data_IF_365773666967
#
_entry.id   IF_365773666967
#
_cell.length_a   1.000
_cell.length_b   1.000
_cell.length_c   1.000
_cell.angle_alpha   90.00
_cell.angle_beta   90.00
_cell.angle_gamma   90.00
#
_symmetry.space_group_name_H-M   'P 1'
#
loop_
_entity.id
_entity.type
_entity.pdbx_description
1 polymer ?
#
# COMPACT_ATOMS: atom_id res chain seq x y z
N UNK A 1 -4.87 -20.26 10.46
CA UNK A 1 -4.92 -19.28 11.84
C UNK A 1 -3.81 -18.31 11.31
N UNK A 2 -4.23 -16.94 11.88
CA UNK A 2 -3.47 -15.99 11.38
C UNK A 2 -2.29 -15.86 12.67
N UNK A 3 -1.32 -14.83 11.88
CA UNK A 3 -0.21 -14.32 13.06
C UNK A 3 -0.27 -13.51 14.33
N UNK A 4 0.45 -13.52 14.96
CA UNK A 4 0.38 -12.87 16.07
C UNK A 4 0.42 -11.13 15.23
N UNK A 5 1.37 -10.70 14.64
CA UNK A 5 1.18 -9.60 13.71
C UNK A 5 -0.14 -8.90 12.86
N UNK A 6 -0.05 -9.78 12.22
CA UNK A 6 -1.17 -10.09 11.43
C UNK A 6 -3.06 -9.59 12.38
N UNK A 7 -3.12 -9.90 13.73
CA UNK A 7 -3.95 -9.47 14.85
C UNK A 7 -3.37 -8.34 15.61
N UNK A 8 -2.64 -8.14 15.33
CA UNK A 8 -1.76 -6.67 16.39
C UNK A 8 -2.28 -5.58 15.15
N UNK A 9 -1.79 -5.87 13.94
CA UNK A 9 -2.17 -4.97 13.00
C UNK A 9 -4.08 -4.80 12.46
N UNK A 10 -4.87 -6.26 13.27
CA UNK A 10 -5.90 -5.70 12.91
C UNK A 10 -6.69 -4.97 14.14
N UNK A 11 -6.10 -4.81 15.08
CA UNK A 11 -6.49 -4.52 16.25
C UNK A 11 -6.46 -3.11 16.39
N UNK A 12 -5.07 -2.77 16.27
CA UNK A 12 -4.51 -1.30 16.14
C UNK A 12 -4.27 -0.64 14.75
N UNK A 13 -4.96 -1.01 13.72
CA UNK A 13 -4.20 -0.41 12.39
C UNK A 13 -3.43 1.17 12.62
N UNK A 14 -2.32 0.93 11.37
CA UNK A 14 -1.77 1.84 11.81
C UNK A 14 -1.55 3.00 10.37
N UNK A 15 -1.92 4.29 10.50
CA UNK A 15 -1.87 4.91 10.04
C UNK A 15 -3.29 5.11 8.51
N UNK A 16 -4.44 4.42 9.38
CA UNK A 16 -5.64 4.77 8.55
C UNK A 16 -6.32 5.79 8.32
N UNK A 17 -6.91 6.27 7.30
CA UNK A 17 -7.45 7.56 6.84
C UNK A 17 -7.30 8.21 5.36
N UNK A 18 -8.07 9.25 4.60
CA UNK A 18 -7.29 10.17 4.16
C UNK A 18 -5.93 10.78 4.10
N UNK A 19 -5.36 11.53 3.66
CA UNK A 19 -4.10 12.05 3.27
C UNK A 19 -4.57 13.40 2.42
N UNK A 20 -4.65 14.58 2.91
CA UNK A 20 -4.72 15.83 2.38
C UNK A 20 -3.39 16.08 1.32
N UNK A 21 -3.88 16.48 -0.28
CA UNK A 21 -2.52 16.41 -0.90
C UNK A 21 -1.84 15.25 -1.09
N UNK A 22 -2.13 13.89 -1.36
CA UNK A 22 -0.77 12.95 -1.61
C UNK A 22 -0.09 13.41 -2.88
N UNK A 23 1.29 12.16 -2.66
CA UNK A 23 1.65 12.74 -3.82
C UNK A 23 1.83 11.76 -5.05
N UNK A 24 1.00 10.86 -4.40
CA UNK A 24 0.85 9.51 -4.83
C UNK A 24 -0.26 8.90 -4.73
N UNK A 25 -1.76 7.86 -5.49
CA UNK A 25 -2.88 7.75 -4.96
C UNK A 25 -2.88 6.28 -5.76
N UNK A 26 -3.43 5.32 -5.19
CA UNK A 26 -3.38 4.41 -5.69
C UNK A 26 -4.03 3.45 -5.30
N UNK A 27 -4.98 2.33 -5.60
CA UNK A 27 -6.21 1.15 -5.67
C UNK A 27 -5.52 -0.33 -6.01
N UNK A 28 -5.84 -0.92 -5.32
CA UNK A 28 -6.19 -2.76 -5.63
C UNK A 28 -7.39 -2.92 -5.47
N UNK A 29 -8.11 -4.30 -5.88
CA UNK A 29 -9.09 -4.78 -5.69
C UNK A 29 -9.42 -6.02 -6.22
N UNK A 30 -10.12 -6.65 -5.31
CA UNK A 30 -10.46 -8.14 -5.66
C UNK A 30 -11.67 -8.41 -5.45
N UNK A 31 -12.08 -8.63 -6.66
CA UNK A 31 -13.67 -8.77 -7.26
C UNK A 31 -14.55 -9.41 -6.09
N UNK A 32 -13.81 -10.61 -6.23
CA UNK A 32 -14.59 -12.42 -6.29
C UNK A 32 -15.12 -11.86 -4.05
N UNK A 33 -14.44 -11.35 -4.02
CA UNK A 33 -14.40 -11.13 -2.38
C UNK A 33 -14.91 -9.08 -2.12
N UNK A 34 -15.02 -8.93 -3.00
CA UNK A 34 -15.26 -7.04 -2.97
C UNK A 34 -14.33 -6.29 -1.81
N UNK A 35 -12.97 -6.72 -2.02
CA UNK A 35 -12.12 -6.45 -1.10
C UNK A 35 -11.40 -5.09 -2.41
N UNK A 36 -11.42 -3.56 -1.26
CA UNK A 36 -10.96 -2.85 -2.24
C UNK A 36 -9.47 -2.32 -1.10
N UNK A 37 -9.03 -1.53 -1.35
CA UNK A 37 -7.21 -0.88 -0.88
C UNK A 37 -7.39 0.35 -1.80
N UNK A 38 -7.02 1.66 -0.90
CA UNK A 38 -6.80 2.49 -1.69
C UNK A 38 -5.33 2.92 -0.80
N UNK A 39 -4.16 3.59 -1.24
CA UNK A 39 -3.22 4.07 -0.26
C UNK A 39 -2.71 5.18 -1.14
N UNK A 40 -2.49 6.14 -0.23
CA UNK A 40 -2.04 7.70 -0.10
C UNK A 40 -0.87 7.73 -0.13
N UNK A 41 0.16 8.01 -0.74
CA UNK A 41 1.76 8.65 -0.20
C UNK A 41 1.86 9.95 -0.64
N UNK A 42 2.69 10.62 0.12
CA UNK A 42 3.53 11.52 0.75
C UNK A 42 5.03 11.24 0.31
N UNK A 43 5.25 12.21 -0.27
CA UNK A 43 7.13 11.69 -0.95
C UNK A 43 7.67 12.93 -1.07
N UNK A 44 9.51 12.97 -0.23
CA UNK A 44 10.27 13.67 -0.12
C UNK A 44 11.57 13.29 -0.93
N UNK A 45 12.32 13.76 -1.89
CA UNK A 45 13.90 13.09 -2.91
C UNK A 45 13.21 11.66 -3.06
N UNK A 46 12.10 11.47 -3.51
CA UNK A 46 12.09 10.04 -4.36
C UNK A 46 11.77 9.16 -3.12
N UNK A 47 11.40 9.16 -1.58
CA UNK A 47 11.03 8.53 -0.88
C UNK A 47 10.40 9.14 -0.14
N UNK A 48 8.78 7.75 0.56
CA UNK A 48 8.01 7.96 1.17
C UNK A 48 8.36 8.50 2.53
N UNK A 49 7.40 9.61 2.58
CA UNK A 49 7.87 9.81 4.12
C UNK A 49 6.25 9.63 5.27
N UNK A 50 5.60 9.17 4.34
CA UNK A 50 4.24 9.12 4.65
C UNK A 50 3.31 8.31 4.09
N UNK A 51 2.55 7.24 4.34
CA UNK A 51 1.50 6.57 3.76
C UNK A 51 0.33 5.91 4.53
N UNK A 52 -0.57 6.27 4.05
CA UNK A 52 -1.93 6.34 4.56
C UNK A 52 -3.00 5.32 3.82
N UNK A 53 -4.02 4.67 4.42
CA UNK A 53 -4.89 3.96 4.10
C UNK A 53 -6.46 3.81 3.89
N UNK A 54 -7.20 3.28 2.93
CA UNK A 54 -8.82 3.76 3.71
C UNK A 54 -9.13 2.01 2.61
N UNK A 55 -9.92 1.37 3.26
CA UNK A 55 -9.88 -0.10 3.01
C UNK A 55 -11.51 -0.79 2.93
N UNK A 56 -11.60 -1.02 2.41
CA UNK A 56 -12.67 -1.99 1.87
C UNK A 56 -13.13 -3.74 1.99
N UNK A 57 -13.67 -4.46 3.06
CA UNK A 57 -13.29 -5.94 3.22
C UNK A 57 -12.85 -6.04 4.26
N UNK A 58 -12.26 -7.41 3.91
CA UNK A 58 -12.53 -8.12 5.28
C UNK A 58 -10.99 -8.37 6.34
N UNK A 59 -11.32 -8.61 7.58
CA UNK A 59 -10.30 -8.34 8.58
C UNK A 59 -8.79 -8.40 8.11
N UNK A 60 -8.24 -9.57 7.13
CA UNK A 60 -7.08 -9.38 7.02
C UNK A 60 -6.60 -8.16 5.87
N UNK A 61 -7.52 -7.71 5.17
CA UNK A 61 -6.95 -7.13 4.76
C UNK A 61 -7.03 -5.79 4.84
N UNK A 62 -7.59 -5.40 6.07
CA UNK A 62 -7.15 -4.31 7.12
C UNK A 62 -6.27 -4.36 7.17
N UNK A 63 -5.86 -5.72 7.87
CA UNK A 63 -4.71 -5.85 8.61
C UNK A 63 -3.25 -6.04 7.72
N UNK A 64 -3.78 -6.55 6.37
CA UNK A 64 -2.61 -6.46 5.73
C UNK A 64 -2.23 -4.88 5.06
N UNK A 65 -3.46 -3.81 5.18
CA UNK A 65 -2.81 -2.48 4.68
C UNK A 65 -2.53 -1.76 5.49
N UNK A 66 -2.84 -2.10 6.75
CA UNK A 66 -1.84 -1.33 7.46
C UNK A 66 -0.20 -1.41 7.92
N UNK A 67 -0.18 -2.85 7.65
CA UNK A 67 1.13 -2.78 7.90
C UNK A 67 2.06 -2.69 6.74
N UNK A 68 1.47 -2.76 5.55
CA UNK A 68 1.24 -1.99 3.96
C UNK A 68 1.94 -0.29 4.24
N UNK A 69 1.26 0.47 5.16
CA UNK A 69 1.64 1.55 5.09
C UNK A 69 3.23 1.06 6.00
N UNK A 70 3.53 0.83 6.86
CA UNK A 70 4.77 0.66 7.48
C UNK A 70 5.76 0.28 6.74
N UNK A 71 5.42 -0.85 5.62
CA UNK A 71 6.54 -0.86 4.72
C UNK A 71 7.02 -0.18 3.73
N UNK A 72 5.70 0.56 3.48
CA UNK A 72 5.79 2.07 2.98
C UNK A 72 6.79 2.83 3.11
N UNK A 73 6.57 2.86 4.04
CA UNK A 73 7.54 4.27 4.78
C UNK A 73 9.28 4.32 4.93
N UNK A 74 9.32 5.23 3.93
CA UNK A 74 11.05 5.09 3.86
C UNK A 74 11.40 4.49 2.46
N UNK A 75 10.77 3.88 2.32
CA UNK A 75 10.92 3.00 0.41
C UNK A 75 11.20 4.19 -0.67
N UNK A 76 11.44 3.95 -1.10
CA UNK A 76 11.79 4.61 -2.28
C UNK A 76 10.87 4.31 -3.45
N UNK A 77 10.40 5.40 -4.30
CA UNK A 77 9.31 5.08 -5.35
C UNK A 77 9.53 4.24 -6.40
N UNK A 78 10.73 3.92 -6.90
CA UNK A 78 10.97 2.93 -7.40
C UNK A 78 11.55 1.30 -7.30
N UNK A 79 11.63 1.12 -6.14
CA UNK A 79 11.38 0.08 -5.44
C UNK A 79 9.48 -0.47 -4.69
N UNK A 80 8.77 0.56 -4.78
CA UNK A 80 7.80 0.75 -4.38
C UNK A 80 6.82 -0.26 -5.59
N UNK A 81 7.12 0.75 -6.53
CA UNK A 81 6.60 0.76 -8.37
C UNK A 81 6.93 -1.13 -8.53
N UNK A 82 7.52 -1.87 -7.89
CA UNK A 82 7.99 -3.44 -8.33
C UNK A 82 8.20 -4.13 -7.15
N UNK A 83 7.53 -3.46 -5.78
CA UNK A 83 6.61 -4.26 -4.89
C UNK A 83 6.52 -5.84 -5.11
N UNK A 84 6.83 -6.63 -4.48
CA UNK A 84 6.18 -8.25 -4.74
C UNK A 84 5.11 -8.71 -3.89
N UNK A 85 4.11 -9.37 -4.58
CA UNK A 85 3.14 -9.83 -3.23
C UNK A 85 3.70 -10.63 -2.16
N UNK A 86 4.90 -10.92 -2.37
CA UNK A 86 5.60 -11.93 -1.36
C UNK A 86 5.88 -11.11 0.26
N UNK A 87 6.36 -9.77 -0.02
CA UNK A 87 6.99 -8.92 1.14
C UNK A 87 5.77 -8.09 1.96
N UNK A 88 4.40 -8.48 0.76
CA UNK A 88 3.55 -7.84 2.07
C UNK A 88 3.23 -8.49 2.90
N UNK A 89 2.98 -9.80 2.18
CA UNK A 89 2.52 -11.30 3.13
C UNK A 89 3.69 -11.37 4.24
N UNK A 90 4.90 -11.18 3.72
CA UNK A 90 5.83 -11.47 5.29
C UNK A 90 5.81 -10.30 5.98
N UNK A 91 5.11 -9.34 5.60
CA UNK A 91 5.21 -8.23 6.45
C UNK A 91 4.18 -8.23 7.40
N UNK A 92 3.36 -9.37 7.36
CA UNK A 92 1.97 -9.74 8.63
C UNK A 92 2.78 -11.29 9.04
N UNK A 93 3.90 -11.59 8.52
CA UNK A 93 4.03 -12.97 9.62
C UNK A 93 3.30 -14.06 8.45
N UNK A 94 3.05 -13.65 7.36
CA UNK A 94 1.86 -15.11 6.67
C UNK A 94 0.81 -14.55 6.20
N UNK A 95 -0.09 -15.32 5.38
CA UNK A 95 -1.79 -15.54 5.34
C UNK A 95 -1.89 -17.00 5.14
N UNK A 96 -2.91 -17.10 5.29
CA UNK A 96 -3.55 -18.61 5.64
C UNK A 96 -4.31 -18.20 4.05
N UNK A 97 -4.39 -19.75 3.22
CA UNK A 97 -4.15 -19.84 1.94
C UNK A 97 -5.43 -19.09 1.51
N UNK A 98 -6.21 -19.44 1.45
CA UNK A 98 -7.82 -18.35 1.64
C UNK A 98 -7.86 -17.13 1.79
N UNK A 99 -6.60 -16.04 1.69
CA UNK A 99 -6.62 -14.98 2.98
C UNK A 99 -5.43 -14.56 1.84
N UNK A 100 -4.66 -14.96 1.04
CA UNK A 100 -3.68 -15.11 0.15
C UNK A 100 -3.81 -13.27 -0.49
N UNK A 101 -5.04 -13.45 -1.20
CA UNK A 101 -5.88 -12.33 -1.85
C UNK A 101 -5.42 -10.94 -1.38
N UNK A 102 -5.35 -10.96 0.11
CA UNK A 102 -5.68 -9.61 0.96
C UNK A 102 -3.69 -8.96 0.52
N UNK A 103 -2.60 -9.98 0.83
CA UNK A 103 -1.48 -9.58 0.11
C UNK A 103 -1.48 -9.04 -1.24
N UNK A 104 -2.40 -9.69 -2.22
CA UNK A 104 -2.33 -9.29 -3.72
C UNK A 104 -2.67 -7.79 -3.54
N UNK A 105 -3.73 -7.12 -3.41
CA UNK A 105 -4.88 -6.51 -3.46
C UNK A 105 -4.22 -5.46 -2.51
N UNK A 106 -3.34 -5.74 -1.77
CA UNK A 106 -2.67 -4.47 -0.73
C UNK A 106 -1.69 -3.67 -1.96
N UNK A 107 -0.45 -5.28 -2.25
CA UNK A 107 0.37 -4.45 -3.13
C UNK A 107 0.50 -4.30 -4.65
N UNK A 108 -0.88 -4.30 -5.39
CA UNK A 108 -1.23 -3.82 -6.14
C UNK A 108 -1.74 -2.42 -6.02
N UNK A 109 -2.72 -2.02 -4.80
CA UNK A 109 -2.63 -0.62 -4.35
C UNK A 109 -0.95 0.50 -4.26
N UNK A 110 -0.31 -0.45 -3.63
CA UNK A 110 1.07 0.07 -3.36
C UNK A 110 1.77 0.56 -4.47
N UNK A 111 2.01 -0.32 -5.01
CA UNK A 111 2.46 -0.38 -6.69
C UNK A 111 1.98 0.43 -7.44
N UNK A 112 0.63 0.81 -7.61
CA UNK A 112 -0.18 1.94 -8.69
C UNK A 112 -0.17 3.28 -7.60
N UNK A 113 -0.31 3.25 -6.15
CA UNK A 113 -0.11 4.53 -5.53
C UNK A 113 1.65 5.26 -5.69
N UNK A 114 2.52 4.23 -5.73
CA UNK A 114 4.16 4.40 -6.12
C UNK A 114 4.42 5.27 -8.04
N UNK A 115 3.41 4.26 -8.77
CA UNK A 115 3.78 4.59 -10.17
C UNK A 115 2.46 5.99 -10.58
N UNK A 116 2.11 6.47 -9.73
CA UNK A 116 1.15 7.48 -9.78
C UNK A 116 1.97 8.62 -9.36
N UNK A 117 2.70 8.36 -8.18
CA UNK A 117 3.50 9.59 -7.84
C UNK A 117 4.94 10.01 -8.85
N UNK A 118 5.29 8.64 -9.13
CA UNK A 118 6.56 8.64 -10.19
C UNK A 118 6.25 9.27 -11.21
N UNK A 119 4.85 9.68 -11.97
CA UNK A 119 3.97 9.82 -13.46
C UNK A 119 3.96 11.28 -12.35
N UNK A 120 3.31 11.84 -11.66
CA UNK A 120 3.15 12.79 -11.23
C UNK A 120 4.45 14.02 -11.51
N UNK A 121 5.65 13.20 -10.62
CA UNK A 121 7.03 13.85 -10.56
C UNK A 121 7.34 14.31 -12.18
N UNK A 122 7.57 13.59 -12.93
CA UNK A 122 7.56 13.23 -14.04
C UNK A 122 6.68 15.21 -15.09
N UNK A 123 5.85 14.59 -14.55
CA UNK A 123 4.72 15.79 -15.57
C UNK A 123 5.18 17.41 -14.56
N UNK A 124 5.24 17.33 -13.08
CA UNK A 124 6.22 18.54 -12.41
C UNK A 124 7.42 19.10 -12.63
N UNK A 125 7.63 17.85 -13.65
CA UNK A 125 9.15 18.55 -14.06
C UNK A 125 8.99 18.96 -15.71
N UNK A 126 8.07 18.78 -16.37
CA UNK A 126 7.32 19.66 -17.32
C UNK A 126 8.49 19.32 -18.76
N UNK A 127 7.93 19.93 -20.08
CA UNK A 127 8.48 19.65 -20.77
C UNK A 127 10.17 20.13 -21.31
N UNK A 128 10.44 20.91 -20.24
CA UNK A 128 12.05 21.33 -20.36
C UNK A 128 12.95 20.63 -20.22
N UNK A 129 12.73 19.48 -19.55
CA UNK A 129 13.47 18.41 -19.28
C UNK A 129 13.20 17.19 -20.80
N UNK A 130 12.78 17.79 -21.37
CA UNK A 130 11.94 16.45 -22.74
C UNK A 130 13.77 16.66 -23.84
#
# INVERSE_FOLDING_TARGET
MYSPTLIDHFRNPRNAGMMRDPDGVGEGEYQACMDLARFYLRVRDGRVVEARFQTYGCGPTIATSSAGTELAAGQRLEDLAALPDARVEAAVGGLPGERRHAAEVVALAIRAAARDALRRLETARGPENA
#
